data_IF_789424837056
#
_entry.id   IF_789424837056
#
_cell.length_a   1.000
_cell.length_b   1.000
_cell.length_c   1.000
_cell.angle_alpha   90.00
_cell.angle_beta   90.00
_cell.angle_gamma   90.00
#
_symmetry.space_group_name_H-M   'P 1'
#
loop_
_entity.id
_entity.type
_entity.pdbx_description
1 polymer ?
#
# COMPACT_ATOMS: atom_id res chain seq x y z
N UNK A 1 24.75 -15.92 11.96
CA UNK A 1 24.44 -17.14 11.48
C UNK A 1 22.73 -17.44 12.11
N UNK A 2 22.21 -17.50 11.69
CA UNK A 2 20.37 -17.30 11.80
C UNK A 2 20.18 -17.80 12.38
N UNK A 3 19.39 -18.36 13.46
CA UNK A 3 18.73 -19.14 13.81
C UNK A 3 17.62 -19.31 13.76
N UNK A 4 16.55 -20.28 13.87
CA UNK A 4 14.84 -20.60 13.61
C UNK A 4 14.38 -21.56 14.83
N UNK A 5 13.51 -21.37 15.13
CA UNK A 5 12.48 -22.05 16.03
C UNK A 5 12.77 -23.22 16.58
N UNK A 6 13.11 -23.73 15.83
CA UNK A 6 13.20 -25.33 15.44
C UNK A 6 14.75 -25.93 15.94
N UNK A 7 15.63 -24.59 16.34
CA UNK A 7 16.35 -24.71 16.93
C UNK A 7 17.96 -24.95 15.68
N UNK A 8 17.34 -25.55 14.62
CA UNK A 8 18.44 -25.23 13.47
C UNK A 8 18.87 -24.27 13.41
N UNK A 9 20.06 -24.08 12.55
CA UNK A 9 21.08 -22.79 12.23
C UNK A 9 21.62 -22.66 10.72
N UNK A 10 21.62 -21.51 10.45
CA UNK A 10 22.06 -21.27 9.13
C UNK A 10 23.09 -20.26 8.77
N UNK A 11 24.58 -20.57 8.88
CA UNK A 11 25.25 -19.29 8.20
C UNK A 11 25.53 -18.94 6.82
N UNK A 12 24.58 -17.25 6.55
CA UNK A 12 24.71 -17.04 5.63
C UNK A 12 25.75 -15.66 5.48
N UNK A 13 25.99 -15.58 4.20
CA UNK A 13 26.75 -13.88 3.86
C UNK A 13 26.06 -12.92 3.36
N UNK A 14 24.68 -13.29 3.48
CA UNK A 14 23.83 -12.42 2.52
C UNK A 14 21.89 -12.87 3.71
N UNK A 15 21.42 -12.07 3.92
CA UNK A 15 19.74 -12.40 4.75
C UNK A 15 19.20 -11.18 4.11
N UNK A 16 18.37 -11.49 3.29
CA UNK A 16 17.33 -10.99 2.50
C UNK A 16 15.56 -10.93 3.45
N UNK A 17 15.44 -9.80 4.50
CA UNK A 17 14.46 -9.35 4.97
C UNK A 17 13.15 -9.05 4.03
N UNK A 18 12.39 -10.00 4.31
CA UNK A 18 11.01 -10.07 3.24
C UNK A 18 9.91 -10.60 4.02
N UNK A 19 10.26 -10.10 5.43
CA UNK A 19 8.89 -11.02 5.92
C UNK A 19 8.09 -9.52 6.44
N UNK A 20 7.71 -9.13 6.12
CA UNK A 20 6.29 -8.11 6.13
C UNK A 20 6.67 -6.87 6.70
N UNK A 21 5.31 -5.81 7.13
CA UNK A 21 5.43 -4.92 7.64
C UNK A 21 6.41 -5.10 9.22
N UNK A 22 5.99 -5.94 9.95
CA UNK A 22 6.68 -6.76 11.43
C UNK A 22 7.89 -7.36 11.01
N UNK A 23 8.80 -7.18 10.19
CA UNK A 23 10.07 -7.63 9.77
C UNK A 23 10.78 -7.95 11.10
N UNK A 24 10.76 -9.10 11.39
CA UNK A 24 11.56 -10.07 12.37
C UNK A 24 13.29 -9.37 12.10
N UNK A 25 13.51 -9.69 10.96
CA UNK A 25 15.07 -9.53 10.44
C UNK A 25 15.29 -7.86 10.78
N UNK A 26 14.23 -6.92 9.90
CA UNK A 26 14.73 -5.90 10.54
C UNK A 26 15.22 -5.71 12.09
N UNK A 27 14.12 -6.06 13.15
CA UNK A 27 14.00 -5.59 14.37
C UNK A 27 15.27 -6.28 14.88
N UNK A 28 16.12 -7.55 14.63
CA UNK A 28 17.05 -7.78 14.68
C UNK A 28 18.20 -7.58 14.47
N UNK A 29 17.87 -6.89 13.15
CA UNK A 29 19.25 -5.79 12.68
C UNK A 29 19.35 -4.76 13.27
N UNK A 30 18.58 -3.81 14.08
CA UNK A 30 18.13 -2.72 14.79
C UNK A 30 18.12 -2.05 14.06
N UNK A 31 17.19 -1.44 12.93
CA UNK A 31 17.01 -1.00 11.80
C UNK A 31 15.69 -0.07 11.60
N UNK A 32 15.56 1.20 12.77
CA UNK A 32 14.69 1.92 12.61
C UNK A 32 13.48 2.24 11.70
N UNK A 33 12.56 1.81 12.17
CA UNK A 33 11.06 2.01 10.75
C UNK A 33 10.21 2.76 11.47
N UNK A 34 9.86 3.78 10.68
CA UNK A 34 9.32 5.31 11.38
C UNK A 34 8.31 6.03 10.05
N UNK A 35 7.67 6.62 10.36
CA UNK A 35 7.00 7.38 9.25
C UNK A 35 7.71 9.04 8.83
N UNK A 36 8.42 9.07 7.59
CA UNK A 36 9.41 10.08 7.55
C UNK A 36 9.32 11.39 7.44
N UNK A 37 7.85 11.31 7.64
CA UNK A 37 7.65 12.89 8.52
C UNK A 37 7.32 13.23 9.24
N UNK A 38 6.24 12.31 9.84
CA UNK A 38 6.06 12.57 11.47
C UNK A 38 6.77 11.89 12.96
N UNK A 39 7.94 11.05 12.18
CA UNK A 39 8.81 10.77 13.04
C UNK A 39 8.30 9.79 13.48
N UNK A 40 7.05 9.40 13.79
CA UNK A 40 6.04 8.35 14.48
C UNK A 40 6.22 6.72 14.05
N UNK A 41 6.94 5.77 15.19
CA UNK A 41 7.14 4.45 15.04
C UNK A 41 6.41 3.83 14.51
N UNK A 42 6.23 2.85 13.76
CA UNK A 42 5.21 2.46 13.18
C UNK A 42 4.32 1.11 13.90
N UNK A 43 5.28 0.79 14.99
CA UNK A 43 5.59 -0.23 16.12
C UNK A 43 4.35 0.43 17.00
N UNK A 44 4.26 1.30 17.33
CA UNK A 44 3.74 2.37 18.46
C UNK A 44 2.45 2.50 17.67
N UNK A 45 1.00 3.33 18.53
CA UNK A 45 0.03 3.48 18.30
C UNK A 45 0.38 4.91 17.41
N UNK A 46 0.00 5.14 16.55
CA UNK A 46 -0.20 6.63 15.50
C UNK A 46 -1.32 7.87 17.15
N UNK A 47 -0.45 9.09 17.07
CA UNK A 47 -0.80 10.42 17.47
C UNK A 47 -2.15 10.81 17.40
N UNK A 48 -2.38 10.47 15.31
CA UNK A 48 -3.33 11.65 14.88
C UNK A 48 -4.41 10.25 14.02
N UNK A 49 -5.25 10.40 14.10
CA UNK A 49 -6.54 9.26 13.36
C UNK A 49 -5.78 9.53 12.14
N UNK A 50 -5.86 8.13 11.40
CA UNK A 50 -5.27 7.68 9.81
C UNK A 50 -6.60 7.35 9.57
N UNK A 51 -6.37 7.55 7.95
CA UNK A 51 -7.96 7.22 7.09
C UNK A 51 -7.38 5.39 7.21
N UNK A 52 -8.52 4.99 7.91
CA UNK A 52 -8.83 3.32 7.72
C UNK A 52 -9.45 3.19 6.81
N UNK A 53 -9.50 1.82 6.32
CA UNK A 53 -10.44 1.33 5.32
C UNK A 53 -10.79 -0.25 5.98
N UNK A 54 -12.69 -0.05 5.45
CA UNK A 54 -12.79 -1.63 5.44
C UNK A 54 -13.06 -1.97 4.36
N UNK A 55 -12.42 -3.45 3.65
CA UNK A 55 -12.62 -3.97 2.50
C UNK A 55 -13.74 -5.31 2.50
N UNK A 56 -14.03 -5.54 1.85
CA UNK A 56 -14.96 -6.85 1.66
C UNK A 56 -15.11 -6.72 0.87
N UNK A 57 -15.30 -8.23 0.22
CA UNK A 57 -15.44 -9.08 -0.78
C UNK A 57 -17.04 -9.62 -1.28
N UNK A 58 -18.09 -8.87 -1.73
CA UNK A 58 -19.86 -9.37 -1.10
C UNK A 58 -20.58 -9.59 -2.41
N UNK A 59 -20.91 -10.36 -2.56
CA UNK A 59 -21.79 -10.94 -3.37
C UNK A 59 -23.64 -9.10 -3.62
N UNK A 60 -23.35 -8.83 -4.37
CA UNK A 60 -24.31 -7.76 -4.64
C UNK A 60 -25.95 -8.58 -5.07
N UNK A 61 -27.05 -7.73 -5.04
CA UNK A 61 -28.23 -8.22 -6.11
C UNK A 61 -27.91 -7.33 -6.96
N UNK A 62 -28.37 -7.98 -8.25
CA UNK A 62 -29.14 -7.40 -9.39
C UNK A 62 -29.86 -6.65 -9.92
N UNK A 63 -30.83 -5.70 -10.43
CA UNK A 63 -29.15 -5.29 -11.10
C UNK A 63 -28.66 -4.16 -9.88
N UNK A 64 -27.88 -3.52 -10.81
CA UNK A 64 -26.88 -2.91 -9.81
C UNK A 64 -27.35 -0.97 -10.21
N UNK A 65 -27.13 -0.20 -9.41
CA UNK A 65 -27.60 1.49 -9.95
C UNK A 65 -26.77 1.55 -10.89
N UNK A 66 -27.81 1.96 -12.32
CA UNK A 66 -27.19 2.50 -13.64
C UNK A 66 -25.83 3.05 -13.50
N UNK A 67 -25.50 3.92 -12.38
CA UNK A 67 -24.35 4.60 -12.16
C UNK A 67 -22.70 3.92 -11.91
N UNK A 68 -23.04 2.65 -11.85
CA UNK A 68 -22.31 1.54 -11.68
C UNK A 68 -21.44 1.09 -12.81
N UNK A 69 -20.36 0.94 -13.22
CA UNK A 69 -19.66 0.33 -14.42
C UNK A 69 -19.90 -1.12 -14.14
N UNK A 70 -20.18 -2.02 -14.95
CA UNK A 70 -19.26 -3.58 -14.47
C UNK A 70 -17.68 -3.69 -14.77
N UNK A 71 -17.67 -3.17 -15.82
CA UNK A 71 -15.67 -3.48 -16.51
C UNK A 71 -14.76 -2.62 -15.94
N UNK A 72 -15.32 -1.65 -14.95
CA UNK A 72 -14.37 -0.66 -14.07
C UNK A 72 -14.62 -0.44 -12.40
N UNK A 73 -13.76 0.30 -12.16
CA UNK A 73 -13.49 0.54 -10.51
C UNK A 73 -14.60 1.82 -10.56
N UNK A 74 -15.71 1.76 -9.59
CA UNK A 74 -16.68 2.86 -9.65
C UNK A 74 -16.18 3.63 -8.47
N UNK A 75 -15.66 4.91 -8.31
CA UNK A 75 -15.21 5.60 -7.04
C UNK A 75 -16.02 6.56 -6.72
N UNK A 76 -16.43 6.38 -5.42
CA UNK A 76 -17.72 7.79 -4.88
C UNK A 76 -16.61 8.88 -4.18
N UNK A 77 -15.65 9.57 -4.18
CA UNK A 77 -14.70 10.20 -3.40
C UNK A 77 -15.88 10.95 -2.39
N UNK A 78 -16.61 11.81 -2.25
CA UNK A 78 -17.55 12.06 -0.91
C UNK A 78 -18.26 11.29 -0.52
N UNK A 79 -18.28 10.16 -0.74
CA UNK A 79 -19.04 9.16 0.32
C UNK A 79 -17.50 8.32 1.18
N UNK A 80 -16.32 8.10 0.33
CA UNK A 80 -15.26 7.47 0.57
C UNK A 80 -15.42 6.22 0.16
N UNK A 81 -15.95 5.74 -0.83
CA UNK A 81 -16.73 4.49 -0.94
C UNK A 81 -16.35 4.05 -2.31
N UNK A 82 -15.64 2.83 -2.59
CA UNK A 82 -14.93 2.25 -3.91
C UNK A 82 -15.96 0.72 -4.38
N UNK A 83 -16.47 1.07 -5.38
CA UNK A 83 -17.32 -0.84 -5.74
C UNK A 83 -16.43 -1.05 -7.08
N UNK A 84 -15.95 -2.31 -6.66
CA UNK A 84 -14.99 -3.02 -7.96
C UNK A 84 -15.48 -4.55 -8.30
N UNK A 85 -16.47 -4.53 -9.28
CA UNK A 85 -16.99 -5.55 -9.90
C UNK A 85 -15.92 -7.04 -9.98
N UNK A 86 -15.70 -7.98 -9.29
CA UNK A 86 -14.73 -8.96 -9.53
C UNK A 86 -14.63 -10.02 -10.44
N UNK A 87 -15.92 -9.86 -10.60
CA UNK A 87 -17.06 -11.44 -11.78
C UNK A 87 -17.53 -10.39 -12.72
N UNK A 88 -17.04 -10.68 -13.68
CA UNK A 88 -18.00 -10.98 -15.42
C UNK A 88 -18.92 -11.72 -15.44
N UNK A 89 -19.30 -12.63 -14.85
CA UNK A 89 -19.76 -13.55 -14.47
C UNK A 89 -21.43 -13.25 -14.42
N UNK A 90 -22.47 -12.38 -15.56
CA UNK A 90 -23.66 -12.52 -15.53
C UNK A 90 -24.44 -13.34 -14.99
N UNK A 91 -23.79 -14.60 -14.57
CA UNK A 91 -24.92 -15.75 -14.38
C UNK A 91 -25.77 -15.63 -12.68
N UNK A 92 -26.83 -15.68 -12.83
CA UNK A 92 -27.84 -15.37 -11.80
C UNK A 92 -28.15 -13.87 -11.23
N UNK A 93 -28.34 -13.83 -9.52
CA UNK A 93 -28.94 -12.81 -9.20
C UNK A 93 -27.75 -11.90 -8.61
N UNK A 94 -27.09 -12.29 -8.82
CA UNK A 94 -25.74 -11.55 -7.70
C UNK A 94 -24.46 -11.73 -8.64
N UNK A 95 -23.53 -10.65 -8.26
CA UNK A 95 -22.40 -9.96 -8.46
C UNK A 95 -21.41 -10.04 -7.47
N UNK A 96 -20.52 -10.85 -7.25
CA UNK A 96 -19.34 -10.26 -6.93
C UNK A 96 -18.49 -9.15 -6.77
N UNK A 97 -18.81 -7.93 -5.92
CA UNK A 97 -17.87 -6.90 -5.53
C UNK A 97 -16.84 -7.25 -4.87
N UNK A 98 -15.76 -6.13 -4.76
CA UNK A 98 -15.16 -6.21 -3.72
C UNK A 98 -15.61 -4.38 -3.45
N UNK A 99 -16.23 -4.34 -2.04
CA UNK A 99 -16.93 -2.92 -1.55
C UNK A 99 -15.55 -2.48 -0.65
N UNK A 100 -15.25 -1.04 -0.92
CA UNK A 100 -13.99 -0.37 0.21
C UNK A 100 -14.77 0.71 0.59
N UNK A 101 -14.46 0.58 2.01
CA UNK A 101 -15.32 1.54 2.59
C UNK A 101 -14.11 2.73 3.58
N UNK A 102 -13.90 3.60 3.27
CA UNK A 102 -13.21 4.74 4.22
C UNK A 102 -13.15 5.47 5.36
N UNK A 103 -12.96 5.45 6.25
CA UNK A 103 -13.08 6.20 7.44
C UNK A 103 -12.11 6.99 7.58
N UNK A 104 -12.38 8.75 7.99
CA UNK A 104 -11.49 9.48 8.01
C UNK A 104 -11.36 9.71 9.60
N UNK A 105 -11.81 9.24 10.26
CA UNK A 105 -11.67 10.15 11.49
C UNK A 105 -11.13 9.40 12.95
N UNK A 106 -10.50 8.03 12.39
CA UNK A 106 -9.82 7.29 13.24
C UNK A 106 -10.49 7.02 14.34
N UNK A 107 -11.49 7.30 15.14
CA UNK A 107 -12.41 6.90 15.93
C UNK A 107 -13.58 6.26 16.53
N UNK A 108 -13.56 5.79 15.11
CA UNK A 108 -14.50 4.36 14.77
C UNK A 108 -13.86 3.06 15.32
N UNK A 109 -14.57 2.11 16.37
CA UNK A 109 -14.31 0.60 16.58
C UNK A 109 -14.65 -0.04 15.11
N UNK A 110 -13.59 0.53 14.41
CA UNK A 110 -14.13 -0.30 13.04
C UNK A 110 -14.01 -1.73 13.48
N UNK A 111 -14.58 -3.24 12.69
CA UNK A 111 -14.37 -4.41 13.44
C UNK A 111 -13.87 -5.16 12.26
N UNK A 112 -12.98 -5.96 12.71
CA UNK A 112 -11.70 -6.84 12.39
C UNK A 112 -12.30 -7.23 11.27
N UNK A 113 -13.11 -8.15 11.10
CA UNK A 113 -14.23 -8.95 10.32
C UNK A 113 -15.10 -8.26 10.27
N UNK A 114 -15.68 -7.33 9.25
CA UNK A 114 -16.98 -6.72 9.04
C UNK A 114 -17.99 -8.13 8.49
N UNK A 115 -18.92 -8.07 9.21
CA UNK A 115 -20.55 -8.65 9.19
C UNK A 115 -21.25 -8.22 7.82
N UNK A 116 -21.91 -8.98 7.27
CA UNK A 116 -22.71 -8.15 6.20
C UNK A 116 -23.71 -7.64 6.30
N UNK A 117 -24.23 -7.69 7.91
CA UNK A 117 -25.12 -6.52 7.87
C UNK A 117 -24.14 -5.27 8.62
N UNK A 118 -23.11 -5.47 8.66
CA UNK A 118 -22.38 -3.82 8.66
C UNK A 118 -22.09 -3.01 7.94
N UNK A 119 -21.49 -4.11 6.57
CA UNK A 119 -21.46 -3.66 5.43
C UNK A 119 -22.42 -3.17 4.64
N UNK A 120 -23.58 -3.74 4.96
CA UNK A 120 -25.10 -3.34 4.20
C UNK A 120 -25.36 -2.25 5.02
N UNK A 121 -25.03 -1.89 6.25
CA UNK A 121 -25.54 -0.47 7.14
C UNK A 121 -24.39 0.44 6.54
N UNK A 122 -23.43 0.29 6.33
CA UNK A 122 -22.70 1.18 5.77
C UNK A 122 -22.70 1.33 4.05
N UNK A 123 -22.88 1.07 3.53
CA UNK A 123 -23.74 1.17 2.21
C UNK A 123 -24.80 1.86 2.49
N UNK A 124 -25.84 1.22 2.84
CA UNK A 124 -27.05 2.21 3.00
C UNK A 124 -27.03 3.75 3.55
N UNK A 125 -26.02 4.04 4.42
CA UNK A 125 -25.58 5.56 4.86
C UNK A 125 -24.40 6.29 3.62
N UNK A 126 -24.37 5.44 2.66
CA UNK A 126 -23.33 6.36 1.70
C UNK A 126 -23.82 6.26 0.44
N UNK A 127 -24.53 5.34 0.15
CA UNK A 127 -25.17 5.06 -1.03
C UNK A 127 -25.51 6.40 -1.98
N UNK A 128 -24.94 6.71 -2.99
CA UNK A 128 -25.34 8.00 -3.48
C UNK A 128 -26.35 7.84 -4.96
N UNK A 129 -27.20 6.84 -4.94
CA UNK A 129 -28.13 6.68 -5.70
C UNK A 129 -29.21 6.34 -4.72
N UNK A 130 -30.31 6.36 -5.68
CA UNK A 130 -31.60 6.40 -5.29
C UNK A 130 -31.99 4.51 -4.98
N UNK A 131 -31.51 3.94 -6.02
CA UNK A 131 -31.56 2.43 -6.18
C UNK A 131 -30.55 1.83 -4.93
N UNK A 132 -31.33 1.03 -4.13
CA UNK A 132 -30.64 -0.06 -2.85
C UNK A 132 -29.71 -0.48 -3.23
N UNK A 133 -28.53 -0.62 -3.17
CA UNK A 133 -27.35 -1.81 -2.84
C UNK A 133 -27.47 -2.68 -1.87
N UNK A 134 -27.69 -4.04 -2.51
CA UNK A 134 -28.57 -5.19 -1.76
C UNK A 134 -26.95 -6.17 -1.86
N UNK A 135 -26.86 -6.18 -0.26
CA UNK A 135 -25.75 -7.11 -0.16
C UNK A 135 -26.60 -8.74 0.20
N UNK A 136 -25.91 -9.72 -0.78
CA UNK A 136 -26.68 -11.17 -0.40
C UNK A 136 -25.82 -11.60 0.46
N UNK A 137 -24.44 -11.76 0.35
CA UNK A 137 -23.32 -12.57 1.45
C UNK A 137 -21.54 -12.09 1.32
N UNK A 138 -20.96 -11.92 2.15
CA UNK A 138 -19.54 -11.52 2.22
C UNK A 138 -19.45 -12.44 2.93
N UNK A 139 -18.42 -12.88 1.66
CA UNK A 139 -17.19 -13.96 1.48
C UNK A 139 -15.79 -13.60 1.89
N UNK A 140 -15.12 -12.51 2.29
CA UNK A 140 -14.00 -12.14 3.27
C UNK A 140 -14.07 -10.66 3.63
N UNK A 141 -13.96 -10.18 4.71
CA UNK A 141 -14.21 -9.02 5.35
C UNK A 141 -12.80 -8.60 5.91
N UNK A 142 -12.10 -7.20 5.99
CA UNK A 142 -10.81 -7.16 6.98
C UNK A 142 -11.01 -5.26 7.04
N UNK A 143 -10.52 -5.47 7.82
CA UNK A 143 -9.74 -3.75 8.57
C UNK A 143 -8.52 -3.75 7.88
N UNK A 144 -8.69 -2.70 7.46
CA UNK A 144 -7.18 -2.17 6.67
C UNK A 144 -6.82 -0.46 7.40
N UNK A 145 -5.82 -0.65 8.58
CA UNK A 145 -5.30 0.51 8.84
C UNK A 145 -4.37 1.32 7.98
N UNK A 146 -4.58 2.60 7.53
CA UNK A 146 -3.55 3.37 6.67
C UNK A 146 -2.01 3.47 7.54
N UNK A 147 -1.05 2.86 7.39
CA UNK A 147 -0.04 4.07 8.13
C UNK A 147 1.09 3.92 6.98
N UNK A 148 2.23 4.26 7.39
CA UNK A 148 3.31 4.91 6.41
C UNK A 148 4.31 5.07 7.84
N UNK A 149 5.36 3.62 6.65
CA UNK A 149 6.68 4.07 7.38
C UNK A 149 7.65 3.08 6.60
N UNK A 150 9.42 3.76 6.75
CA UNK A 150 10.49 3.93 6.18
C UNK A 150 11.74 3.27 6.91
N UNK A 151 12.72 2.08 6.79
CA UNK A 151 13.44 1.85 7.03
C UNK A 151 14.74 3.04 7.04
N UNK A 152 15.26 3.04 8.08
CA UNK A 152 16.24 4.26 7.81
C UNK A 152 17.38 4.47 6.89
N UNK A 153 17.49 2.79 6.67
CA UNK A 153 18.41 2.45 5.68
C UNK A 153 17.82 0.94 4.78
N UNK A 154 18.40 0.04 4.12
CA UNK A 154 17.66 -1.03 3.24
C UNK A 154 19.04 -2.09 3.25
N UNK A 155 20.29 -1.31 4.21
CA UNK A 155 21.47 -2.25 4.35
C UNK A 155 21.84 -2.03 5.57
N UNK A 156 22.60 -3.25 6.05
CA UNK A 156 23.45 -3.20 7.59
C UNK A 156 24.40 -4.49 7.25
N UNK A 157 25.27 -4.01 7.54
CA UNK A 157 26.33 -5.49 8.01
C UNK A 157 26.16 -5.62 9.45
N UNK A 158 26.68 -7.20 9.49
CA UNK A 158 26.63 -7.57 11.27
C UNK A 158 27.12 -8.64 11.23
N UNK A 159 28.86 -8.10 11.62
CA UNK A 159 29.81 -8.92 11.42
C UNK A 159 30.18 -8.99 9.94
N UNK A 160 30.19 -10.75 9.58
CA UNK A 160 30.36 -10.91 7.91
C UNK A 160 29.41 -11.34 7.27
N UNK A 161 28.03 -10.67 7.46
CA UNK A 161 27.19 -10.61 7.31
C UNK A 161 26.15 -9.92 6.79
N UNK A 162 25.72 -9.18 5.59
CA UNK A 162 25.03 -8.34 4.64
C UNK A 162 23.23 -8.76 4.95
N UNK A 163 22.82 -7.46 5.83
CA UNK A 163 21.66 -7.52 5.76
C UNK A 163 20.56 -6.48 4.94
N UNK A 164 20.18 -7.16 3.74
CA UNK A 164 19.31 -6.45 3.47
C UNK A 164 17.71 -6.44 3.33
N UNK A 165 17.06 -5.01 2.99
CA UNK A 165 15.64 -5.24 3.25
C UNK A 165 14.60 -5.29 2.11
N UNK A 166 13.65 -6.06 1.75
CA UNK A 166 12.56 -5.27 0.45
C UNK A 166 11.01 -5.29 0.92
N UNK A 167 10.93 -4.92 0.11
CA UNK A 167 8.78 -4.48 0.16
C UNK A 167 8.92 -4.32 1.50
N UNK A 168 7.49 -4.95 1.84
CA UNK A 168 7.26 -4.22 3.87
C UNK A 168 8.13 -4.87 4.91
N UNK A 169 9.26 -5.17 4.41
CA UNK A 169 9.99 -5.34 5.82
C UNK A 169 10.95 -3.56 5.39
N UNK A 170 10.94 -3.06 4.52
CA UNK A 170 11.64 -1.92 4.09
C UNK A 170 10.82 -0.49 4.15
N UNK A 171 9.71 -0.37 3.33
CA UNK A 171 8.68 0.50 3.10
C UNK A 171 7.04 0.32 3.33
N UNK A 172 6.41 0.86 4.23
CA UNK A 172 4.95 0.24 4.41
C UNK A 172 4.25 1.80 4.23
N UNK A 173 3.32 2.08 3.07
CA UNK A 173 2.39 2.49 2.73
C UNK A 173 1.12 2.76 2.78
N UNK A 174 0.12 3.46 2.09
CA UNK A 174 -1.54 3.45 2.18
C UNK A 174 -1.33 2.63 0.65
N UNK A 175 -2.58 2.16 0.65
CA UNK A 175 -2.52 1.00 -0.63
C UNK A 175 -3.15 1.43 -1.68
N UNK A 176 -3.52 3.34 -0.96
CA UNK A 176 -3.71 4.22 -2.54
C UNK A 176 -3.01 4.47 -3.67
N UNK A 177 -3.21 3.88 -4.65
CA UNK A 177 -2.25 3.69 -6.01
C UNK A 177 -2.13 2.26 -5.97
N UNK A 178 -2.05 1.30 -5.45
CA UNK A 178 -2.19 -0.01 -6.07
C UNK A 178 -0.81 -0.16 -5.99
N UNK A 179 0.92 0.64 -5.29
CA UNK A 179 2.14 0.75 -5.43
C UNK A 179 3.02 -0.41 -4.81
N UNK A 180 2.17 -0.45 -3.38
CA UNK A 180 2.72 -1.51 -2.34
C UNK A 180 3.38 -2.98 -2.67
N UNK A 181 3.41 -3.96 -3.81
CA UNK A 181 3.38 -5.05 -4.15
C UNK A 181 4.46 -4.86 -5.19
N UNK A 182 4.33 -3.63 -5.81
CA UNK A 182 4.75 -3.59 -7.35
C UNK A 182 5.90 -3.19 -6.96
N UNK A 183 6.69 -1.86 -5.85
CA UNK A 183 7.50 -1.57 -5.08
C UNK A 183 8.97 -3.22 -4.62
N UNK A 184 8.08 -3.50 -3.77
CA UNK A 184 8.51 -4.53 -3.26
C UNK A 184 8.82 -5.85 -4.47
N UNK A 185 8.65 -6.30 -5.52
CA UNK A 185 8.73 -6.56 -6.65
C UNK A 185 10.12 -6.00 -7.04
N UNK A 186 10.53 -4.58 -7.35
CA UNK A 186 11.45 -4.08 -7.70
C UNK A 186 12.71 -4.07 -7.03
N UNK A 187 12.14 -3.91 -5.66
CA UNK A 187 13.15 -4.32 -4.55
C UNK A 187 13.91 -5.75 -4.24
N UNK A 188 13.22 -6.75 -4.54
CA UNK A 188 13.27 -7.94 -5.10
C UNK A 188 14.75 -8.19 -6.10
N UNK A 189 14.20 -7.98 -7.11
CA UNK A 189 15.09 -7.22 -8.72
C UNK A 189 16.33 -6.66 -8.36
N UNK A 190 16.35 -5.50 -7.45
CA UNK A 190 17.16 -4.75 -7.41
C UNK A 190 18.36 -5.47 -6.19
N UNK A 191 17.71 -6.10 -5.66
CA UNK A 191 18.59 -6.79 -4.33
C UNK A 191 18.86 -7.87 -5.01
N UNK A 192 18.31 -8.48 -5.99
CA UNK A 192 19.10 -9.88 -6.81
C UNK A 192 20.54 -9.23 -7.11
N UNK A 193 20.47 -8.36 -8.29
CA UNK A 193 21.65 -7.81 -8.96
C UNK A 193 22.92 -6.95 -7.81
N UNK A 194 21.91 -6.21 -6.91
CA UNK A 194 23.51 -6.04 -6.35
C UNK A 194 23.97 -7.12 -5.38
N UNK A 195 23.41 -8.31 -4.92
CA UNK A 195 24.24 -9.07 -4.47
C UNK A 195 25.18 -9.42 -5.34
N UNK A 196 24.46 -10.00 -6.80
CA UNK A 196 25.30 -10.02 -7.53
C UNK A 196 26.59 -9.50 -7.99
N UNK A 197 26.62 -8.13 -8.31
CA UNK A 197 27.94 -7.60 -8.16
C UNK A 197 28.69 -7.58 -7.26
N UNK A 198 28.26 -7.60 -5.99
CA UNK A 198 28.77 -7.70 -4.86
C UNK A 198 29.62 -8.78 -4.68
N UNK A 199 28.83 -10.05 -5.31
CA UNK A 199 30.09 -11.18 -5.52
C UNK A 199 30.48 -11.27 -6.40
N UNK A 200 30.41 -10.44 -7.52
CA UNK A 200 31.59 -10.70 -8.65
C UNK A 200 32.94 -9.05 -7.93
N UNK A 201 32.34 -8.45 -7.20
CA UNK A 201 33.76 -7.24 -6.74
C UNK A 201 34.22 -7.83 -5.47
N UNK A 202 34.56 -9.29 -5.70
CA UNK A 202 35.56 -9.69 -4.63
C UNK A 202 36.97 -9.36 -4.81
N UNK A 203 37.86 -8.90 -6.02
CA UNK A 203 39.19 -8.19 -6.04
C UNK A 203 39.27 -6.71 -5.73
N UNK A 204 37.90 -6.41 -5.50
CA UNK A 204 38.17 -4.45 -4.95
C UNK A 204 38.51 -4.21 -3.33
N UNK A 205 38.58 -3.22 -3.37
CA UNK A 205 38.51 -2.93 -1.64
C UNK A 205 37.17 -3.77 -0.97
N UNK A 206 37.60 -3.60 0.45
CA UNK A 206 36.06 -3.88 1.03
C UNK A 206 35.16 -2.90 1.16
N UNK A 207 35.49 -1.82 1.19
CA UNK A 207 34.97 -0.57 1.08
C UNK A 207 34.47 -0.09 0.08
N UNK A 208 34.98 -0.54 -1.59
CA UNK A 208 34.39 -0.78 -2.55
C UNK A 208 32.73 -1.53 -2.86
N UNK A 209 33.35 -2.87 -2.21
CA UNK A 209 32.58 -3.79 -2.58
C UNK A 209 31.02 -3.33 -1.56
N UNK A 210 31.51 -3.00 -0.39
CA UNK A 210 30.35 -2.59 0.39
C UNK A 210 29.44 -1.09 0.29
N UNK A 211 30.09 -0.38 -0.41
CA UNK A 211 29.45 0.91 -1.58
C UNK A 211 28.46 0.16 -2.58
N UNK A 212 28.78 -1.10 -2.97
CA UNK A 212 27.52 -1.52 -4.08
C UNK A 212 26.13 -1.62 -3.33
N UNK A 213 26.40 -2.69 -1.77
CA UNK A 213 25.09 -2.35 -1.06
C UNK A 213 24.72 -1.15 -0.76
N UNK A 214 25.41 -0.01 -0.16
CA UNK A 214 24.96 1.01 -0.03
C UNK A 214 24.08 1.84 -0.91
N UNK A 215 24.62 2.00 -2.45
CA UNK A 215 24.04 2.27 -3.34
C UNK A 215 22.76 2.06 -3.69
N UNK A 216 22.30 0.41 -3.45
CA UNK A 216 21.21 -0.36 -3.18
C UNK A 216 20.33 -0.03 -2.35
N UNK A 217 20.73 0.50 -1.27
CA UNK A 217 19.87 0.92 0.08
C UNK A 217 19.51 2.43 -0.11
N UNK A 218 20.26 3.01 -0.67
CA UNK A 218 20.05 4.85 -0.99
C UNK A 218 18.96 4.80 -2.00
N UNK A 219 19.20 3.89 -3.09
CA UNK A 219 18.21 3.96 -4.35
C UNK A 219 16.43 3.87 -3.77
N UNK A 220 16.95 2.27 -3.25
CA UNK A 220 15.50 2.37 -2.30
C UNK A 220 15.27 2.74 -1.27
N UNK A 221 15.66 3.26 -0.40
CA UNK A 221 15.20 4.36 0.44
C UNK A 221 14.43 5.53 -0.53
N UNK A 222 14.90 6.12 -1.48
CA UNK A 222 14.64 6.93 -2.50
C UNK A 222 13.17 7.03 -2.98
N UNK A 223 13.19 5.62 -3.85
CA UNK A 223 12.15 5.17 -4.41
C UNK A 223 10.61 4.82 -3.44
N UNK A 224 11.22 4.41 -2.19
CA UNK A 224 10.11 4.49 -0.91
C UNK A 224 9.46 5.93 -0.23
N UNK A 225 10.52 6.36 -0.03
CA UNK A 225 10.32 8.30 -0.03
C UNK A 225 9.59 8.58 -1.14
N UNK A 226 9.92 8.54 -1.95
CA UNK A 226 8.55 9.16 -3.52
C UNK A 226 7.16 8.52 -3.43
N UNK A 227 7.35 6.87 -2.97
CA UNK A 227 5.90 6.51 -2.98
C UNK A 227 4.88 7.17 -1.63
N UNK A 228 5.64 6.96 -0.45
CA UNK A 228 5.01 7.47 0.37
C UNK A 228 4.83 9.33 0.56
N UNK A 229 5.82 9.86 -0.64
CA UNK A 229 5.11 11.26 -0.58
C UNK A 229 3.81 11.31 -1.21
N UNK A 230 4.18 10.71 -2.26
CA UNK A 230 2.74 10.83 -3.83
C UNK A 230 1.78 10.44 -3.06
N UNK A 231 1.67 9.33 -1.69
CA UNK A 231 0.38 8.66 -1.48
C UNK A 231 -0.10 9.17 -0.37
N UNK A 232 0.81 10.24 0.58
CA UNK A 232 0.57 10.92 1.86
C UNK A 232 -0.63 12.14 0.92
N UNK A 233 0.09 12.68 -0.66
CA UNK A 233 -0.51 13.96 -1.31
C UNK A 233 -1.81 13.72 -1.20
N UNK A 234 -1.94 12.46 -1.99
CA UNK A 234 -3.34 11.41 -2.15
C UNK A 234 -4.39 11.41 -1.26
N UNK A 235 -3.73 10.66 0.15
CA UNK A 235 -4.50 10.68 1.25
C UNK A 235 -5.20 11.96 1.64
N UNK A 236 -4.51 13.20 1.96
CA UNK A 236 -5.16 14.09 1.84
C UNK A 236 -5.86 15.11 1.28
N UNK A 237 -5.75 14.19 -0.05
CA UNK A 237 -7.30 14.64 -0.98
C UNK A 237 -8.62 14.16 -0.53
N UNK A 238 -8.55 12.99 0.21
CA UNK A 238 -9.49 11.88 0.63
C UNK A 238 -10.63 13.25 2.06
N UNK A 239 -9.39 13.77 2.38
CA UNK A 239 -10.03 15.35 3.95
C UNK A 239 -10.91 16.18 3.24
N UNK A 240 -10.89 16.14 1.49
CA UNK A 240 -11.69 17.62 1.30
C UNK A 240 -12.94 17.64 0.72
N UNK A 241 -13.55 16.83 1.61
CA UNK A 241 -14.94 16.09 1.06
C UNK A 241 -16.14 17.43 1.29
N UNK A 242 -15.92 18.48 2.18
CA UNK A 242 -16.47 19.65 2.52
C UNK A 242 -16.14 20.97 1.90
N UNK A 243 -17.13 22.05 2.60
CA UNK A 243 -17.01 23.26 1.76
C UNK A 243 -16.28 23.67 0.03
N UNK A 244 -14.86 24.73 -0.26
CA UNK A 244 -14.71 25.06 -0.70
C UNK A 244 -13.44 24.52 -1.46
N UNK A 245 -12.74 22.93 -0.10
CA UNK A 245 -12.33 22.05 -0.61
C UNK A 245 -12.43 21.17 -1.56
N UNK A 246 -13.76 20.92 -1.30
CA UNK A 246 -14.47 19.89 -2.13
C UNK A 246 -14.61 20.74 -4.22
N UNK A 247 -14.99 22.22 -4.08
CA UNK A 247 -14.64 22.42 -5.56
C UNK A 247 -13.28 22.65 -5.90
N UNK A 248 -12.25 22.94 -4.94
CA UNK A 248 -11.08 22.80 -5.43
C UNK A 248 -10.32 21.04 -5.77
N UNK A 249 -10.81 20.02 -5.51
CA UNK A 249 -10.89 18.95 -5.41
C UNK A 249 -11.42 18.33 -6.83
N UNK A 250 -12.51 19.02 -7.15
CA UNK A 250 -13.26 18.44 -7.84
C UNK A 250 -12.92 19.22 -9.54
N UNK A 251 -11.99 19.92 -9.44
CA UNK A 251 -11.51 21.32 -10.58
C UNK A 251 -10.46 20.48 -10.66
N UNK A 252 -9.32 20.13 -10.07
CA UNK A 252 -8.79 19.03 -10.21
C UNK A 252 -8.21 17.91 -10.73
N UNK A 253 -9.47 16.98 -10.46
CA UNK A 253 -9.80 15.80 -10.73
C UNK A 253 -10.23 15.96 -12.89
N UNK A 254 -11.20 17.09 -12.38
CA UNK A 254 -11.46 17.46 -13.74
C UNK A 254 -10.68 18.10 -15.12
N UNK A 255 -9.68 18.62 -14.36
CA UNK A 255 -8.79 19.14 -15.19
C UNK A 255 -7.64 18.04 -15.61
N UNK A 256 -6.93 16.98 -14.98
CA UNK A 256 -6.58 16.07 -14.64
C UNK A 256 -7.21 15.06 -15.73
N UNK A 257 -8.26 14.66 -15.55
CA UNK A 257 -9.28 13.69 -16.85
C UNK A 257 -9.25 14.86 -17.78
N UNK A 258 -9.54 16.06 -18.35
CA UNK A 258 -9.31 16.73 -19.57
C UNK A 258 -7.98 16.73 -20.49
N UNK A 259 -6.98 16.95 -19.56
CA UNK A 259 -5.90 16.81 -19.87
C UNK A 259 -4.76 15.67 -20.14
N UNK A 260 -4.39 15.69 -21.65
CA UNK A 260 -3.76 13.99 -21.91
C UNK A 260 -2.18 13.80 -21.48
N UNK A 261 -1.78 15.03 -21.46
CA UNK A 261 -0.30 15.08 -20.84
C UNK A 261 -0.48 14.55 -18.89
N UNK A 262 -1.48 15.42 -18.58
CA UNK A 262 -1.67 15.31 -16.95
C UNK A 262 -1.67 13.72 -16.70
N UNK A 263 -3.16 13.16 -17.81
CA UNK A 263 -3.77 12.00 -17.12
C UNK A 263 -2.17 10.99 -17.53
N UNK A 264 -1.31 11.33 -18.92
CA UNK A 264 -0.27 10.37 -18.96
C UNK A 264 0.90 9.98 -17.66
N UNK A 265 1.08 11.63 -17.03
CA UNK A 265 2.19 11.74 -16.12
C UNK A 265 1.76 11.06 -14.71
N UNK A 266 0.26 10.86 -14.49
CA UNK A 266 -0.27 10.27 -13.33
C UNK A 266 -0.34 8.73 -13.59
N UNK A 267 -0.58 8.37 -14.45
CA UNK A 267 -0.70 7.21 -15.09
C UNK A 267 0.51 6.28 -14.96
N UNK A 268 1.85 6.74 -15.54
CA UNK A 268 3.55 6.69 -15.33
C UNK A 268 4.00 6.87 -13.86
N UNK A 269 3.39 7.56 -13.16
CA UNK A 269 3.44 7.67 -11.72
C UNK A 269 2.86 7.30 -10.69
N UNK A 270 1.95 6.49 -11.32
CA UNK A 270 0.92 4.86 -10.28
C UNK A 270 1.23 3.91 -10.78
N UNK A 271 1.67 3.50 -12.04
CA UNK A 271 2.65 2.61 -12.26
C UNK A 271 4.05 2.19 -12.14
N UNK A 272 4.59 3.61 -11.87
CA UNK A 272 6.14 3.03 -11.24
C UNK A 272 7.18 3.17 -12.26
N UNK A 273 6.48 3.18 -13.80
CA UNK A 273 7.22 3.33 -14.76
C UNK A 273 7.89 5.01 -14.80
N UNK A 274 7.47 6.12 -13.92
CA UNK A 274 8.19 7.07 -13.99
C UNK A 274 9.89 6.75 -13.51
N UNK A 275 9.75 5.83 -12.74
CA UNK A 275 10.85 5.40 -11.78
C UNK A 275 12.03 5.16 -12.78
N UNK A 276 12.66 5.65 -13.80
CA UNK A 276 13.94 5.59 -14.35
C UNK A 276 14.88 5.87 -13.52
N UNK A 277 15.74 4.57 -13.25
CA UNK A 277 17.08 4.44 -13.29
C UNK A 277 18.37 4.25 -14.03
#
# INVERSE_FOLDING_TARGET
MVSFEDGSSIRARYIVGADGARSTIRHIADIEFKDPFSGESYDEPPALPSLNFVLADAVLQRPLPKGIALDRVTAFFDACFFLIPLSSSVDGNGILCRVFLGYVDGKQDLPRNPTPEYIQSELDKRNPFDEKLVILSVKTGSRYRTRSALANTFYKKIGNSSILLVGDAGHVHTPLGGQGMNLGICDGVAAAHAIAQHLKSANLALSEQDDILIRYAESRRQNGLRVITGTKKLNYMVYWNYGWRRVVRNAIISTVRITPFARKQLALDISGLSNRE
#
